data_IF_590834796537
#
_entry.id   IF_590834796537
#
_cell.length_a   1.000
_cell.length_b   1.000
_cell.length_c   1.000
_cell.angle_alpha   90.00
_cell.angle_beta   90.00
_cell.angle_gamma   90.00
#
_symmetry.space_group_name_H-M   'P 1'
#
loop_
_entity.id
_entity.type
_entity.pdbx_description
1 polymer ?
#
# COMPACT_ATOMS: atom_id res chain seq x y z
N UNK A 1 -78.51 -47.22 37.04
CA UNK A 1 -79.54 -45.60 36.53
C UNK A 1 -80.33 -46.04 35.52
N UNK A 2 -81.67 -46.35 36.01
CA UNK A 2 -82.95 -46.64 35.20
C UNK A 2 -83.19 -45.97 33.92
N UNK A 3 -83.34 -46.77 33.00
CA UNK A 3 -83.41 -46.26 31.53
C UNK A 3 -85.23 -45.90 31.92
N UNK A 4 -85.03 -44.80 31.52
CA UNK A 4 -86.69 -44.04 31.75
C UNK A 4 -86.77 -44.20 30.09
N UNK A 5 -87.68 -45.46 29.96
CA UNK A 5 -88.17 -45.80 28.28
C UNK A 5 -88.87 -44.69 28.53
N UNK A 6 -88.90 -43.70 28.10
CA UNK A 6 -90.09 -42.70 27.04
C UNK A 6 -90.53 -43.54 26.49
N UNK A 7 -91.54 -44.27 26.17
CA UNK A 7 -92.47 -44.62 25.41
C UNK A 7 -92.96 -43.31 24.77
N UNK A 8 -92.37 -42.48 23.54
CA UNK A 8 -92.90 -41.86 22.87
C UNK A 8 -93.59 -42.39 21.54
N UNK A 9 -95.15 -42.60 21.68
CA UNK A 9 -96.51 -43.03 21.36
C UNK A 9 -96.17 -42.49 19.97
N UNK A 10 -95.72 -43.38 18.77
CA UNK A 10 -95.55 -43.07 18.01
C UNK A 10 -96.53 -42.34 17.07
N UNK A 11 -97.06 -41.48 16.46
CA UNK A 11 -98.30 -40.39 15.64
C UNK A 11 -97.92 -41.17 14.22
N UNK A 12 -98.94 -41.96 13.91
CA UNK A 12 -99.41 -42.69 13.04
C UNK A 12 -99.69 -41.62 11.80
N UNK A 13 -99.87 -42.09 10.69
CA UNK A 13 -100.04 -41.15 9.59
C UNK A 13 -101.73 -40.63 9.37
N UNK A 14 -103.00 -41.96 9.85
CA UNK A 14 -104.10 -41.82 10.29
C UNK A 14 -104.68 -41.39 11.60
N UNK A 15 -103.64 -40.85 12.26
CA UNK A 15 -104.00 -39.99 13.52
C UNK A 15 -103.65 -38.81 13.11
N UNK A 16 -102.53 -38.13 12.35
CA UNK A 16 -102.44 -36.88 11.81
C UNK A 16 -103.27 -36.52 10.48
N UNK A 17 -104.29 -37.61 9.91
CA UNK A 17 -104.74 -36.70 8.89
C UNK A 17 -106.16 -36.75 9.46
N UNK A 18 -106.96 -37.47 10.34
CA UNK A 18 -107.95 -37.11 11.44
C UNK A 18 -107.95 -36.17 12.09
N UNK A 19 -106.66 -35.63 12.75
CA UNK A 19 -106.64 -34.12 13.08
C UNK A 19 -106.52 -33.23 12.22
N UNK A 20 -106.25 -33.18 11.18
CA UNK A 20 -106.16 -32.04 10.06
C UNK A 20 -107.64 -32.22 9.06
N UNK A 21 -108.34 -33.16 9.42
CA UNK A 21 -109.98 -32.90 8.88
C UNK A 21 -110.24 -32.45 10.06
N UNK A 22 -110.29 -32.91 11.09
CA UNK A 22 -111.17 -32.02 12.57
C UNK A 22 -110.99 -30.79 12.66
N UNK A 23 -109.50 -30.07 12.53
CA UNK A 23 -109.35 -28.71 11.85
C UNK A 23 -110.12 -28.35 10.68
N UNK A 24 -110.83 -28.70 10.10
CA UNK A 24 -111.46 -28.08 8.99
C UNK A 24 -110.88 -28.42 7.50
N UNK A 25 -109.45 -29.17 7.42
CA UNK A 25 -108.99 -28.88 6.40
C UNK A 25 -109.72 -29.49 5.17
N UNK A 26 -109.36 -29.25 3.89
CA UNK A 26 -110.17 -30.26 2.80
C UNK A 26 -109.37 -31.89 2.66
N UNK A 27 -110.24 -32.49 2.42
CA UNK A 27 -110.14 -34.07 2.37
C UNK A 27 -108.90 -34.71 1.76
N UNK A 28 -108.69 -34.40 0.27
CA UNK A 28 -107.28 -34.26 0.00
C UNK A 28 -106.31 -33.69 0.03
N UNK A 29 -106.57 -32.32 0.19
CA UNK A 29 -105.11 -31.88 1.22
C UNK A 29 -104.58 -32.36 2.62
N UNK A 30 -105.57 -32.63 3.10
CA UNK A 30 -105.46 -33.72 4.63
C UNK A 30 -104.36 -34.78 4.23
N UNK A 31 -105.31 -35.59 3.33
CA UNK A 31 -104.40 -36.94 2.96
C UNK A 31 -103.19 -36.73 2.47
N UNK A 32 -103.02 -35.72 1.83
CA UNK A 32 -101.38 -35.21 0.92
C UNK A 32 -100.71 -34.34 2.28
N UNK A 33 -101.07 -33.98 2.96
CA UNK A 33 -100.36 -33.35 3.70
C UNK A 33 -100.34 -34.38 4.88
N UNK A 34 -101.08 -35.03 5.60
CA UNK A 34 -100.74 -35.96 6.96
C UNK A 34 -99.44 -36.91 6.23
N UNK A 35 -99.44 -37.67 4.82
CA UNK A 35 -98.39 -38.21 4.30
C UNK A 35 -97.11 -37.56 4.34
N UNK A 36 -97.21 -36.13 3.90
CA UNK A 36 -95.81 -36.10 3.98
C UNK A 36 -95.23 -35.22 5.30
N UNK A 37 -96.48 -34.99 6.27
CA UNK A 37 -95.84 -34.89 7.80
C UNK A 37 -95.18 -36.29 8.31
N UNK A 38 -96.14 -37.17 8.25
CA UNK A 38 -95.53 -38.76 8.95
C UNK A 38 -94.32 -38.88 8.37
N UNK A 39 -94.10 -38.79 7.03
CA UNK A 39 -92.56 -39.21 6.51
C UNK A 39 -91.81 -38.12 6.67
N UNK A 40 -92.10 -36.46 6.94
CA UNK A 40 -90.79 -35.82 7.20
C UNK A 40 -90.80 -35.49 5.71
N UNK A 41 -91.59 -35.17 4.47
CA UNK A 41 -90.87 -35.27 3.41
C UNK A 41 -90.48 -34.04 2.92
N UNK A 42 -91.37 -32.58 4.08
CA UNK A 42 -90.68 -31.47 4.31
C UNK A 42 -89.24 -31.29 4.32
N UNK A 43 -89.22 -31.74 5.71
CA UNK A 43 -87.49 -31.46 6.32
C UNK A 43 -86.60 -31.86 5.33
N UNK A 44 -86.58 -33.00 4.92
CA UNK A 44 -85.85 -33.80 3.94
C UNK A 44 -85.78 -33.16 2.49
N UNK A 45 -86.27 -31.87 2.17
CA UNK A 45 -86.32 -31.41 1.00
C UNK A 45 -85.61 -29.54 1.28
N UNK A 46 -85.80 -30.14 2.97
CA UNK A 46 -85.21 -28.37 3.05
C UNK A 46 -84.03 -28.74 3.22
N UNK A 47 -83.22 -30.01 4.19
CA UNK A 47 -81.84 -30.19 4.53
C UNK A 47 -81.47 -30.34 2.44
N UNK A 48 -81.95 -31.55 1.80
CA UNK A 48 -81.23 -30.99 0.72
C UNK A 48 -81.05 -30.09 -0.07
N UNK A 49 -81.77 -28.93 0.05
CA UNK A 49 -81.47 -27.38 -0.67
C UNK A 49 -80.66 -26.81 0.50
N UNK A 50 -80.46 -26.91 1.72
CA UNK A 50 -79.26 -26.55 2.70
C UNK A 50 -77.95 -27.19 2.19
N UNK A 51 -78.07 -28.27 1.99
CA UNK A 51 -76.82 -29.00 1.38
C UNK A 51 -76.54 -28.93 0.31
N UNK A 52 -77.07 -28.17 -1.02
CA UNK A 52 -76.69 -27.77 -2.28
C UNK A 52 -76.36 -26.52 -1.61
N UNK A 53 -76.55 -25.73 -1.24
CA UNK A 53 -75.97 -24.35 -0.92
C UNK A 53 -74.70 -23.79 -0.14
N UNK A 54 -74.98 -25.47 0.60
CA UNK A 54 -73.10 -25.28 1.40
C UNK A 54 -72.54 -25.60 0.16
N UNK A 55 -72.72 -26.85 -0.83
CA UNK A 55 -71.89 -27.32 -1.57
C UNK A 55 -71.68 -26.24 -2.75
N UNK A 56 -72.43 -25.28 -3.42
CA UNK A 56 -72.45 -24.43 -3.93
C UNK A 56 -71.19 -23.01 -3.58
N UNK A 57 -71.15 -22.40 -2.27
CA UNK A 57 -70.30 -21.77 -1.20
C UNK A 57 -69.02 -22.50 -1.20
N UNK A 58 -69.06 -23.50 -0.71
CA UNK A 58 -67.75 -24.62 -0.47
C UNK A 58 -66.54 -24.71 -2.08
N UNK A 59 -67.26 -25.10 -3.13
CA UNK A 59 -67.08 -25.05 -4.38
C UNK A 59 -66.47 -23.74 -4.95
N UNK A 60 -67.52 -22.67 -4.51
CA UNK A 60 -66.73 -21.13 -5.05
C UNK A 60 -65.55 -20.47 -4.21
N UNK A 61 -65.74 -21.14 -2.77
CA UNK A 61 -64.32 -20.76 -1.96
C UNK A 61 -63.29 -21.55 -2.67
N UNK A 62 -63.62 -23.24 -2.92
CA UNK A 62 -62.55 -23.60 -3.55
C UNK A 62 -61.48 -22.70 -4.56
N UNK A 63 -62.62 -22.39 -5.62
CA UNK A 63 -62.40 -22.03 -6.71
C UNK A 63 -61.43 -20.35 -6.77
N UNK A 64 -62.01 -19.37 -5.35
CA UNK A 64 -60.81 -18.27 -5.42
C UNK A 64 -59.86 -18.60 -4.45
N UNK A 65 -59.18 -19.91 -3.75
CA UNK A 65 -58.25 -20.00 -2.94
C UNK A 65 -57.60 -20.52 -4.24
N UNK A 66 -58.04 -21.42 -5.27
CA UNK A 66 -57.40 -21.63 -6.42
C UNK A 66 -57.07 -20.70 -7.18
N UNK A 67 -57.71 -19.86 -7.36
CA UNK A 67 -57.14 -18.77 -8.34
C UNK A 67 -55.99 -17.30 -7.49
N UNK A 68 -56.27 -17.15 -6.14
CA UNK A 68 -55.32 -17.06 -5.49
C UNK A 68 -54.26 -17.37 -5.54
N UNK A 69 -54.10 -18.78 -5.24
CA UNK A 69 -53.02 -19.88 -4.89
C UNK A 69 -52.27 -19.60 -6.78
N UNK A 70 -52.90 -19.60 -8.15
CA UNK A 70 -52.48 -19.09 -9.34
C UNK A 70 -51.53 -17.91 -9.73
N UNK A 71 -52.52 -16.46 -8.95
CA UNK A 71 -51.86 -15.24 -9.02
C UNK A 71 -50.80 -15.18 -7.86
N UNK A 72 -50.33 -15.72 -7.23
CA UNK A 72 -49.20 -16.05 -6.33
C UNK A 72 -48.36 -16.36 -6.61
N UNK A 73 -48.25 -17.74 -7.00
CA UNK A 73 -47.53 -18.44 -8.45
C UNK A 73 -47.02 -17.73 -9.21
N UNK A 74 -47.72 -17.16 -9.86
CA UNK A 74 -47.17 -16.23 -11.75
C UNK A 74 -46.55 -14.97 -10.54
N UNK A 75 -46.76 -14.14 -9.35
CA UNK A 75 -46.23 -13.10 -8.93
C UNK A 75 -44.82 -13.63 -8.32
N UNK A 76 -44.40 -14.85 -7.63
CA UNK A 76 -43.32 -15.64 -7.42
C UNK A 76 -42.64 -16.10 -8.51
N UNK A 77 -43.05 -16.56 -9.59
CA UNK A 77 -42.31 -16.94 -10.70
C UNK A 77 -41.57 -15.72 -11.17
N UNK A 78 -42.03 -14.54 -11.16
CA UNK A 78 -41.97 -13.14 -11.69
C UNK A 78 -40.65 -12.17 -11.32
N UNK A 79 -41.14 -12.63 -10.10
CA UNK A 79 -39.98 -12.18 -8.83
C UNK A 79 -38.89 -12.77 -9.42
N UNK A 80 -38.63 -13.99 -8.70
CA UNK A 80 -37.47 -15.29 -9.27
C UNK A 80 -36.71 -14.68 -10.43
N UNK A 81 -37.69 -14.82 -11.58
CA UNK A 81 -36.90 -14.42 -13.09
C UNK A 81 -36.17 -13.17 -13.03
N UNK A 82 -36.61 -12.43 -12.42
CA UNK A 82 -36.30 -10.42 -12.47
C UNK A 82 -34.77 -10.51 -11.54
N UNK A 83 -35.07 -11.54 -10.18
CA UNK A 83 -34.05 -11.52 -9.56
C UNK A 83 -32.80 -11.99 -10.10
N UNK A 84 -33.09 -13.26 -10.62
CA UNK A 84 -31.96 -13.90 -11.52
C UNK A 84 -31.86 -13.22 -13.04
N UNK A 85 -32.37 -12.68 -13.53
CA UNK A 85 -31.63 -11.56 -14.49
C UNK A 85 -30.73 -10.49 -13.63
N UNK A 86 -31.63 -10.02 -12.50
CA UNK A 86 -30.30 -8.99 -12.12
C UNK A 86 -28.82 -9.69 -11.52
N UNK A 87 -28.99 -10.89 -11.40
CA UNK A 87 -28.04 -10.91 -10.70
C UNK A 87 -26.58 -11.49 -11.89
N UNK A 88 -27.36 -12.00 -13.16
CA UNK A 88 -26.85 -12.14 -14.34
C UNK A 88 -26.24 -11.50 -15.29
N UNK A 89 -26.90 -9.83 -15.00
CA UNK A 89 -26.19 -8.67 -14.97
C UNK A 89 -25.51 -8.32 -14.08
N UNK A 90 -24.99 -8.61 -12.74
CA UNK A 90 -24.54 -7.81 -12.15
C UNK A 90 -23.10 -9.08 -12.05
N UNK A 91 -23.31 -10.42 -12.46
CA UNK A 91 -21.87 -11.57 -12.05
C UNK A 91 -21.03 -11.05 -13.43
N UNK A 92 -21.73 -10.64 -15.40
CA UNK A 92 -21.11 -10.20 -16.14
C UNK A 92 -20.34 -8.25 -15.92
N UNK A 93 -21.02 -7.88 -15.08
CA UNK A 93 -20.17 -6.64 -14.70
C UNK A 93 -19.01 -6.68 -13.60
N UNK A 94 -19.39 -7.66 -13.04
CA UNK A 94 -18.14 -7.59 -12.27
C UNK A 94 -16.75 -8.56 -12.80
N UNK A 95 -17.70 -9.54 -13.57
CA UNK A 95 -16.57 -10.12 -14.93
C UNK A 95 -15.27 -9.15 -15.70
N UNK A 96 -16.54 -8.05 -16.22
CA UNK A 96 -15.58 -6.92 -16.67
C UNK A 96 -15.01 -6.29 -16.27
N UNK A 97 -15.51 -5.56 -14.68
CA UNK A 97 -14.51 -4.88 -13.70
C UNK A 97 -13.51 -5.57 -13.35
N UNK A 98 -13.08 -6.83 -12.89
CA UNK A 98 -12.32 -8.00 -12.80
C UNK A 98 -10.69 -7.94 -13.99
N UNK A 99 -11.44 -8.16 -14.98
CA UNK A 99 -11.00 -8.43 -16.29
C UNK A 99 -10.05 -7.11 -16.79
N UNK A 100 -10.84 -6.22 -16.40
CA UNK A 100 -10.02 -4.51 -16.49
C UNK A 100 -9.06 -4.12 -15.53
N UNK A 101 -9.62 -4.45 -14.73
CA UNK A 101 -8.08 -4.51 -13.33
C UNK A 101 -6.96 -5.51 -13.45
N UNK A 102 -7.54 -6.20 -13.75
CA UNK A 102 -6.41 -7.31 -14.11
C UNK A 102 -5.46 -6.74 -15.18
N UNK A 103 -5.92 -6.21 -16.12
CA UNK A 103 -5.35 -5.72 -17.36
C UNK A 103 -4.11 -4.24 -16.62
N UNK A 104 -4.75 -3.41 -15.98
CA UNK A 104 -4.53 -2.25 -15.50
C UNK A 104 -3.40 -3.27 -14.42
N UNK A 105 -3.10 -3.64 -13.55
CA UNK A 105 -2.34 -3.77 -12.76
C UNK A 105 -0.92 -5.01 -13.84
N UNK A 106 -1.21 -5.62 -14.43
CA UNK A 106 -0.34 -6.07 -15.71
C UNK A 106 0.30 -4.86 -16.41
N UNK A 107 -0.38 -3.76 -17.01
CA UNK A 107 0.21 -2.72 -17.82
C UNK A 107 1.23 -2.13 -16.38
N UNK A 108 0.62 -1.72 -15.25
CA UNK A 108 1.61 -0.23 -14.04
C UNK A 108 2.47 -1.79 -14.36
N UNK A 109 2.89 -3.59 -14.31
CA UNK A 109 3.86 -4.23 -13.76
C UNK A 109 5.12 -4.25 -14.51
N UNK A 110 4.84 -4.12 -16.15
CA UNK A 110 5.17 -3.70 -17.18
C UNK A 110 6.07 -2.34 -17.20
N UNK A 111 5.35 -1.24 -16.47
CA UNK A 111 5.83 0.12 -16.22
C UNK A 111 6.69 0.15 -15.38
N UNK A 112 6.79 -0.34 -13.93
CA UNK A 112 7.81 -0.46 -12.89
C UNK A 112 8.99 -1.04 -13.71
N UNK A 113 8.54 -2.65 -14.33
CA UNK A 113 9.75 -3.10 -14.59
C UNK A 113 10.72 -2.04 -15.40
N UNK A 114 10.43 -1.49 -16.18
CA UNK A 114 10.66 -0.93 -17.43
C UNK A 114 11.77 1.14 -16.30
N UNK A 115 10.70 1.13 -15.39
CA UNK A 115 11.73 1.79 -14.70
C UNK A 115 12.56 1.37 -14.06
N UNK A 116 12.58 0.46 -13.66
CA UNK A 116 13.54 0.14 -12.50
C UNK A 116 14.75 -0.55 -13.26
N UNK A 117 14.39 -0.76 -14.22
CA UNK A 117 15.45 -1.36 -15.40
C UNK A 117 16.49 -0.14 -15.86
N UNK A 118 15.38 1.01 -16.22
CA UNK A 118 16.32 1.98 -16.47
C UNK A 118 16.97 2.96 -15.41
N UNK A 119 17.00 3.34 -14.21
CA UNK A 119 17.21 3.16 -13.12
C UNK A 119 18.49 2.47 -12.76
N UNK A 120 18.52 1.58 -12.83
CA UNK A 120 19.60 -0.09 -12.63
C UNK A 120 20.90 1.01 -13.88
N UNK A 121 20.24 0.66 -15.10
CA UNK A 121 21.29 1.34 -15.86
C UNK A 121 22.06 2.61 -15.24
N UNK A 122 21.26 3.91 -15.22
CA UNK A 122 21.40 5.18 -14.94
C UNK A 122 22.80 4.98 -14.01
N UNK A 123 22.23 4.24 -12.68
CA UNK A 123 23.08 4.35 -12.21
C UNK A 123 24.45 3.70 -11.85
N UNK A 124 24.45 2.22 -13.02
CA UNK A 124 25.52 1.45 -12.97
C UNK A 124 26.32 2.72 -14.19
N UNK A 125 25.95 3.59 -14.89
CA UNK A 125 26.66 4.62 -15.84
C UNK A 125 27.22 5.91 -14.95
N UNK A 126 26.83 6.07 -13.76
CA UNK A 126 27.20 7.05 -12.75
C UNK A 126 28.41 6.46 -12.23
N UNK A 127 28.45 4.67 -11.38
CA UNK A 127 28.98 4.61 -10.99
C UNK A 127 30.59 4.21 -11.75
N UNK A 128 30.62 4.21 -13.15
CA UNK A 128 31.63 3.64 -14.12
C UNK A 128 32.05 5.51 -14.09
N UNK A 129 31.44 6.67 -14.23
CA UNK A 129 31.82 7.75 -14.72
C UNK A 129 32.71 8.09 -12.97
N UNK A 130 31.81 8.11 -11.56
CA UNK A 130 32.54 8.33 -10.78
C UNK A 130 34.13 7.33 -10.50
N UNK A 131 34.09 6.09 -11.06
CA UNK A 131 35.30 5.52 -10.65
C UNK A 131 36.41 6.02 -11.92
N UNK A 132 36.05 6.66 -13.02
CA UNK A 132 36.97 7.13 -13.54
C UNK A 132 37.41 8.48 -13.37
N UNK A 133 36.45 9.51 -12.87
CA UNK A 133 36.74 11.12 -11.49
C UNK A 133 37.55 9.97 -11.31
N UNK A 134 38.21 8.86 -10.37
CA UNK A 134 38.33 9.16 -9.39
C UNK A 134 39.72 8.64 -9.31
N UNK A 135 40.01 7.77 -10.48
CA UNK A 135 40.95 7.49 -11.41
C UNK A 135 42.32 8.27 -11.69
N UNK A 136 41.27 9.69 -12.11
CA UNK A 136 41.89 10.66 -13.28
C UNK A 136 42.70 11.43 -11.54
N UNK A 137 42.27 11.67 -11.08
CA UNK A 137 42.09 12.67 -9.87
C UNK A 137 43.50 12.00 -8.89
N UNK A 138 43.67 10.78 -9.09
CA UNK A 138 44.64 9.95 -8.12
C UNK A 138 45.87 10.18 -8.79
N UNK A 139 45.68 10.14 -10.39
CA UNK A 139 46.76 9.69 -11.32
C UNK A 139 47.22 11.90 -11.01
N UNK A 140 46.23 13.00 -11.29
CA UNK A 140 46.65 14.08 -11.24
C UNK A 140 47.60 14.68 -9.91
N UNK A 141 47.39 13.56 -8.77
CA UNK A 141 47.66 14.08 -7.38
C UNK A 141 49.06 13.39 -7.45
N UNK A 142 49.36 12.23 -7.71
CA UNK A 142 50.18 11.46 -8.26
C UNK A 142 51.48 12.65 -8.97
N UNK A 143 51.10 12.92 -9.71
CA UNK A 143 51.64 13.70 -11.00
C UNK A 143 51.96 14.87 -10.18
N UNK A 144 51.28 15.59 -9.44
CA UNK A 144 51.68 16.93 -8.73
C UNK A 144 52.62 16.42 -7.36
N UNK A 145 52.35 15.27 -6.65
CA UNK A 145 53.84 14.96 -6.00
C UNK A 145 54.91 14.55 -6.29
N UNK A 146 54.82 14.07 -7.20
CA UNK A 146 56.07 14.14 -8.53
C UNK A 146 56.88 15.42 -8.72
N UNK A 147 55.71 16.31 -9.41
CA UNK A 147 56.78 18.05 -9.30
C UNK A 147 56.65 18.51 -8.21
N UNK A 148 56.36 18.00 -6.79
CA UNK A 148 56.44 18.67 -5.63
C UNK A 148 57.97 18.44 -5.42
N UNK A 149 57.97 17.00 -5.45
CA UNK A 149 59.68 16.49 -4.88
C UNK A 149 60.83 16.88 -5.87
N UNK A 150 60.45 16.97 -7.27
CA UNK A 150 61.26 17.69 -8.02
C UNK A 150 61.98 18.80 -7.77
N UNK A 151 61.00 19.61 -7.64
CA UNK A 151 61.09 21.18 -7.11
C UNK A 151 61.64 21.32 -5.50
N UNK A 152 61.21 20.42 -4.82
CA UNK A 152 62.28 20.52 -3.38
C UNK A 152 63.45 19.97 -3.80
N UNK A 153 63.89 18.98 -4.16
CA UNK A 153 64.84 17.95 -4.67
C UNK A 153 66.22 19.17 -5.29
N UNK A 154 65.97 20.13 -6.21
CA UNK A 154 65.75 21.36 -7.12
C UNK A 154 66.45 22.11 -6.48
N UNK A 155 65.28 22.47 -5.38
CA UNK A 155 65.64 23.89 -4.31
C UNK A 155 67.11 23.74 -3.45
N UNK A 156 66.92 22.37 -2.44
CA UNK A 156 67.87 22.38 -1.81
C UNK A 156 69.12 21.59 -2.48
N UNK A 157 69.73 21.27 -3.57
CA UNK A 157 70.68 20.94 -4.49
C UNK A 157 70.82 22.59 -4.70
N UNK A 158 70.65 23.87 -4.89
CA UNK A 158 70.36 25.28 -5.33
C UNK A 158 71.02 25.73 -4.12
N UNK A 159 70.58 25.50 -2.83
CA UNK A 159 70.76 25.80 -1.51
C UNK A 159 72.06 25.38 -1.10
N UNK A 160 72.13 24.04 -0.92
CA UNK A 160 73.21 23.59 -1.00
C UNK A 160 74.84 24.32 -1.89
N UNK A 161 74.97 24.53 -2.95
CA UNK A 161 75.40 24.99 -3.74
C UNK A 161 75.75 26.77 -3.66
N UNK A 162 74.57 27.69 -2.52
CA UNK A 162 74.94 28.47 -2.25
C UNK A 162 75.88 28.68 -1.10
N UNK A 163 75.21 27.82 -0.21
CA UNK A 163 75.92 27.68 1.19
C UNK A 163 77.12 27.53 0.81
N UNK A 164 78.01 26.39 0.22
CA UNK A 164 79.13 26.00 -0.23
C UNK A 164 79.70 26.79 -0.68
N UNK A 165 79.70 27.93 -1.87
CA UNK A 165 80.50 29.05 -2.43
C UNK A 165 80.05 30.07 -1.44
N UNK A 166 79.71 30.38 -0.33
CA UNK A 166 79.21 31.82 0.37
C UNK A 166 80.96 31.13 1.86
N UNK A 167 80.14 29.71 1.90
CA UNK A 167 81.63 29.18 2.86
C UNK A 167 82.80 29.88 2.77
N UNK A 168 83.04 28.96 1.03
CA UNK A 168 84.40 29.21 0.69
C UNK A 168 84.90 30.49 0.25
N UNK A 169 83.90 31.30 -0.02
CA UNK A 169 84.50 32.76 0.15
C UNK A 169 84.66 33.21 1.47
N UNK A 170 83.78 33.04 2.10
CA UNK A 170 84.01 33.15 4.22
C UNK A 170 85.73 32.55 4.25
N UNK A 171 85.63 31.65 3.86
CA UNK A 171 87.10 31.31 4.30
C UNK A 171 88.30 31.86 3.84
N UNK A 172 88.26 32.05 2.53
CA UNK A 172 88.97 33.01 1.73
C UNK A 172 89.54 34.32 2.42
N UNK A 173 87.95 34.94 2.30
CA UNK A 173 88.16 36.45 3.41
C UNK A 173 88.90 36.43 4.37
N UNK A 174 88.74 34.90 5.72
CA UNK A 174 89.36 34.87 6.92
C UNK A 174 91.07 34.25 7.07
N UNK A 175 91.22 34.09 5.38
CA UNK A 175 92.85 33.76 5.25
C UNK A 175 93.27 34.97 5.44
N UNK A 176 92.89 36.00 3.78
CA UNK A 176 93.37 37.47 3.74
C UNK A 176 93.32 38.29 5.19
N UNK A 177 92.53 38.14 6.14
CA UNK A 177 92.53 38.76 7.15
C UNK A 177 93.53 38.66 7.74
N UNK A 178 93.65 36.91 8.69
CA UNK A 178 95.32 36.02 9.07
C UNK A 178 96.15 37.10 8.66
N UNK A 179 96.41 36.76 6.94
CA UNK A 179 97.74 36.83 6.50
C UNK A 179 97.53 38.69 6.78
N UNK A 180 97.25 39.41 6.70
CA UNK A 180 97.22 40.76 6.80
C UNK A 180 97.69 41.35 8.29
N UNK A 181 96.86 40.56 9.17
CA UNK A 181 97.29 40.60 10.26
C UNK A 181 98.48 40.22 11.23
N UNK A 182 99.33 38.68 10.12
CA UNK A 182 100.60 38.58 10.57
C UNK A 182 101.52 39.48 9.81
N UNK A 183 101.31 39.78 8.94
CA UNK A 183 102.32 40.76 8.37
C UNK A 183 102.32 42.36 9.35
N UNK A 184 101.19 42.64 9.77
CA UNK A 184 101.09 43.62 10.93
C UNK A 184 101.91 43.33 11.89
N UNK A 185 101.91 42.79 12.42
CA UNK A 185 102.46 41.80 13.55
C UNK A 185 104.13 41.94 13.12
N UNK A 186 104.64 41.12 12.34
CA UNK A 186 105.92 41.85 11.88
C UNK A 186 106.64 42.92 11.68
N UNK A 187 105.22 44.03 10.90
CA UNK A 187 105.68 45.21 10.53
C UNK A 187 106.00 46.17 11.98
N UNK A 188 105.36 45.83 12.89
CA UNK A 188 104.90 46.48 14.19
C UNK A 188 106.37 45.88 15.23
N UNK A 189 106.82 44.73 14.91
CA UNK A 189 108.03 43.82 15.27
C UNK A 189 109.66 44.71 14.74
N UNK A 190 109.67 44.99 13.64
CA UNK A 190 110.49 45.41 12.87
C UNK A 190 110.51 46.82 13.11
N UNK A 191 109.59 47.66 13.35
CA UNK A 191 109.45 49.23 13.93
C UNK A 191 110.11 49.40 15.18
N UNK A 192 109.38 48.10 16.53
CA UNK A 192 110.03 48.44 17.83
C UNK A 192 111.17 48.34 17.92
N UNK A 193 111.60 47.22 16.88
CA UNK A 193 113.34 47.11 16.90
C UNK A 193 114.34 48.32 16.70
N UNK A 194 113.54 49.10 15.12
CA UNK A 194 114.35 50.22 14.96
C UNK A 194 114.10 51.27 15.72
N UNK A 195 112.88 51.39 16.79
CA UNK A 195 113.05 52.53 17.50
C UNK A 195 114.21 51.94 18.74
N UNK A 196 114.00 51.14 19.11
CA UNK A 196 115.23 50.65 20.67
C UNK A 196 116.47 50.82 19.72
N UNK A 197 116.57 50.77 18.57
CA UNK A 197 118.05 50.77 18.27
C UNK A 197 118.32 52.12 17.99
N UNK A 198 117.61 53.02 17.22
CA UNK A 198 117.42 54.61 17.23
C UNK A 198 117.79 55.21 18.56
N UNK A 199 117.48 54.66 19.76
CA UNK A 199 117.79 55.46 20.94
C UNK A 199 118.81 54.99 21.50
N UNK A 200 119.15 53.87 21.66
CA UNK A 200 120.28 53.08 21.71
C UNK A 200 121.41 53.93 21.54
N UNK A 201 121.68 53.98 19.90
CA UNK A 201 122.67 55.19 19.09
C UNK A 201 122.43 56.43 19.79
N UNK A 202 121.48 57.02 19.60
CA UNK A 202 121.17 58.43 20.62
C UNK A 202 121.76 58.51 22.05
N UNK A 203 121.78 57.89 22.69
CA UNK A 203 121.84 57.55 23.64
C UNK A 203 123.92 57.33 24.15
N UNK A 204 123.81 56.36 23.38
CA UNK A 204 125.67 55.83 22.87
C UNK A 204 126.39 57.58 22.58
N UNK A 205 125.85 57.97 21.92
CA UNK A 205 126.74 59.67 21.41
C UNK A 205 126.68 60.67 22.23
N UNK A 206 125.34 60.77 22.94
CA UNK A 206 125.27 61.46 24.46
C UNK A 206 126.83 61.32 25.02
N UNK A 207 126.57 60.02 25.57
CA UNK A 207 127.36 59.49 26.55
C UNK A 207 128.88 59.57 26.27
N UNK A 208 129.37 59.46 24.86
CA UNK A 208 130.34 59.38 24.24
C UNK A 208 131.23 60.53 23.87
N UNK A 209 130.33 61.69 23.98
CA UNK A 209 130.72 63.21 24.21
C UNK A 209 131.36 63.90 25.83
#
# INVERSE_FOLDING_TARGET
METVSTNIASVTQEQIYKEFIRLGMEQLIAQDLSKRYYHNELTYRDLENLEKQFDIKFDNLISKIDSVKSELNTKIDNVEKNLNLKIDSLDTKIDTVEKNLQKDISNLDIKIDAVEKNLQKDISNLDIKIDNVEKNLQKDISNLDTKIDNVEKNLNAKIDTVEKNLNTKIDNVEKNLMSLSEMLKWVLGIMGAMSITMIAGLIFAFISK
#
